data_IF_128341315719
#
_entry.id   IF_128341315719
#
_cell.length_a   1.000
_cell.length_b   1.000
_cell.length_c   1.000
_cell.angle_alpha   90.00
_cell.angle_beta   90.00
_cell.angle_gamma   90.00
#
_symmetry.space_group_name_H-M   'P 1'
#
loop_
_entity.id
_entity.type
_entity.pdbx_description
1 polymer ?
#
# COMPACT_ATOMS: atom_id res chain seq x y z
N UNK A 1 4.89 -21.53 14.71
CA UNK A 1 6.11 -21.51 15.49
C UNK A 1 5.96 -22.81 16.41
N UNK A 2 5.70 -23.33 17.11
CA UNK A 2 6.18 -24.80 18.13
C UNK A 2 6.68 -25.59 16.99
N UNK A 3 6.67 -25.65 15.44
CA UNK A 3 7.03 -26.38 14.66
C UNK A 3 8.93 -25.73 14.30
N UNK A 4 8.43 -24.73 14.01
CA UNK A 4 10.27 -24.24 14.24
C UNK A 4 11.02 -23.94 15.49
N UNK A 5 10.40 -24.11 16.61
CA UNK A 5 11.12 -24.49 17.69
C UNK A 5 11.64 -25.76 17.91
N UNK A 6 10.99 -26.79 17.18
CA UNK A 6 11.15 -28.11 16.99
C UNK A 6 12.24 -28.32 16.07
N UNK A 7 12.45 -27.55 15.09
CA UNK A 7 13.23 -27.53 14.22
C UNK A 7 14.65 -27.07 14.47
N UNK A 8 14.68 -25.92 16.02
CA UNK A 8 15.82 -25.78 16.44
C UNK A 8 16.30 -24.31 15.72
N UNK A 9 15.52 -23.33 15.01
CA UNK A 9 15.29 -22.44 14.48
C UNK A 9 16.64 -21.41 15.40
N UNK A 10 17.39 -20.40 15.04
CA UNK A 10 17.69 -19.12 15.83
C UNK A 10 16.93 -18.42 15.64
N UNK A 11 16.59 -17.50 14.83
CA UNK A 11 15.65 -16.67 14.55
C UNK A 11 13.90 -16.72 14.12
N UNK A 12 13.21 -16.15 15.06
CA UNK A 12 12.18 -16.06 14.19
C UNK A 12 11.62 -14.88 13.47
N UNK A 13 11.11 -14.93 12.26
CA UNK A 13 10.73 -13.56 11.87
C UNK A 13 9.43 -12.83 10.87
N UNK A 14 8.97 -12.73 11.86
CA UNK A 14 6.91 -12.69 11.70
C UNK A 14 6.36 -11.55 11.32
N UNK A 15 6.05 -11.15 10.37
CA UNK A 15 5.67 -10.07 9.59
C UNK A 15 3.72 -10.18 9.54
N UNK A 16 3.39 -10.53 10.79
CA UNK A 16 2.05 -10.85 11.11
C UNK A 16 1.56 -9.85 12.16
N UNK A 17 0.52 -9.48 12.51
CA UNK A 17 0.09 -8.88 13.87
C UNK A 17 -1.60 -8.53 13.99
N UNK A 18 -1.91 -8.35 15.24
CA UNK A 18 -3.41 -8.31 15.58
C UNK A 18 -3.38 -7.27 16.51
N UNK A 19 -4.46 -6.30 16.13
CA UNK A 19 -4.95 -4.90 16.13
C UNK A 19 -5.46 -5.88 18.05
N UNK A 20 -5.48 -5.33 19.07
CA UNK A 20 -6.72 -4.93 20.24
C UNK A 20 -6.65 -6.57 20.64
N UNK A 21 -6.36 -6.72 21.80
CA UNK A 21 -6.09 -7.98 22.33
C UNK A 21 -5.52 -8.01 23.60
N UNK A 22 -5.95 -8.82 24.77
CA UNK A 22 -5.03 -8.83 25.84
C UNK A 22 -3.93 -9.85 25.68
N UNK A 23 -2.67 -9.84 26.09
CA UNK A 23 -1.35 -11.12 25.44
C UNK A 23 -2.02 -12.26 25.67
N UNK A 24 -2.51 -12.89 26.67
CA UNK A 24 -3.22 -14.01 26.48
C UNK A 24 -3.87 -14.40 26.07
N UNK A 25 -4.32 -14.19 24.99
CA UNK A 25 -5.25 -14.44 23.81
C UNK A 25 -4.31 -14.06 22.38
N UNK A 26 -3.21 -13.35 22.53
CA UNK A 26 -2.55 -13.67 21.00
C UNK A 26 -1.43 -14.51 20.77
N UNK A 27 -1.73 -15.36 20.13
CA UNK A 27 -1.64 -16.06 19.01
C UNK A 27 0.25 -16.31 19.42
N UNK A 28 0.21 -14.86 18.76
CA UNK A 28 2.01 -14.78 18.47
C UNK A 28 2.57 -13.92 19.80
N UNK A 29 1.98 -13.72 20.31
CA UNK A 29 2.19 -13.60 21.98
C UNK A 29 2.75 -14.66 22.55
N UNK A 30 1.90 -15.65 22.63
CA UNK A 30 1.94 -16.68 23.21
C UNK A 30 3.39 -17.79 22.76
N UNK A 31 3.50 -17.63 20.87
CA UNK A 31 4.47 -18.56 20.82
C UNK A 31 5.69 -17.90 20.56
N UNK A 32 5.79 -16.75 20.55
CA UNK A 32 7.11 -15.68 20.89
C UNK A 32 7.36 -15.87 22.17
N UNK A 33 6.76 -16.71 23.36
CA UNK A 33 7.31 -16.23 25.08
C UNK A 33 7.80 -18.01 24.62
N UNK A 34 7.13 -19.08 24.28
CA UNK A 34 7.58 -20.54 23.90
C UNK A 34 8.91 -20.25 23.50
N UNK A 35 9.17 -19.39 22.48
CA UNK A 35 10.00 -19.27 21.54
C UNK A 35 11.59 -18.42 22.29
N UNK A 36 11.19 -17.67 23.12
CA UNK A 36 12.30 -16.66 23.96
C UNK A 36 12.70 -17.90 25.22
N UNK A 37 12.06 -18.69 25.33
CA UNK A 37 12.24 -19.13 26.50
C UNK A 37 13.30 -20.82 26.07
N UNK A 38 13.01 -20.82 25.25
CA UNK A 38 14.14 -22.07 24.15
C UNK A 38 15.26 -21.12 23.68
N UNK A 39 15.29 -19.64 24.11
CA UNK A 39 16.76 -19.22 23.24
C UNK A 39 16.89 -18.33 22.18
N UNK A 40 15.28 -18.65 21.47
CA UNK A 40 15.02 -18.00 19.94
C UNK A 40 15.19 -16.54 20.07
N UNK A 41 15.49 -15.87 19.37
CA UNK A 41 14.80 -14.47 19.13
C UNK A 41 14.05 -14.81 18.12
N UNK A 42 12.97 -13.11 18.07
CA UNK A 42 11.98 -13.33 17.71
C UNK A 42 12.12 -11.77 17.14
N UNK A 43 11.64 -11.47 15.85
CA UNK A 43 11.38 -10.04 15.53
C UNK A 43 9.96 -9.93 14.46
N UNK A 44 9.16 -9.14 15.26
CA UNK A 44 7.55 -8.80 14.69
C UNK A 44 7.64 -7.40 14.00
N UNK A 45 6.48 -6.92 13.21
CA UNK A 45 6.34 -5.60 12.65
C UNK A 45 5.13 -5.06 13.39
N UNK A 46 5.59 -4.32 13.55
CA UNK A 46 5.22 -2.96 14.60
C UNK A 46 3.25 -2.56 13.84
N UNK A 47 2.84 -3.11 12.49
CA UNK A 47 1.71 -2.87 12.09
C UNK A 47 2.07 -1.40 11.36
N UNK A 48 0.69 -1.80 10.47
CA UNK A 48 0.66 -0.48 9.42
C UNK A 48 -0.78 0.50 9.87
N UNK A 49 -1.11 0.54 10.75
CA UNK A 49 -2.55 1.24 10.72
C UNK A 49 -2.25 2.15 11.43
N UNK A 50 -0.80 2.99 11.64
CA UNK A 50 -0.64 4.38 12.26
C UNK A 50 -0.89 5.12 10.97
N UNK A 51 -1.01 6.84 11.28
CA UNK A 51 -0.21 7.01 12.16
C UNK A 51 -1.10 7.52 14.06
N UNK A 52 -1.57 6.78 13.83
CA UNK A 52 -2.42 7.84 15.24
C UNK A 52 -1.97 7.05 16.25
N UNK A 53 -1.86 7.37 17.52
CA UNK A 53 -1.66 7.00 18.91
C UNK A 53 -2.15 5.60 19.27
N UNK A 54 -1.43 4.67 19.64
CA UNK A 54 -2.28 3.51 20.26
C UNK A 54 -2.28 2.42 18.99
N UNK A 55 -1.57 2.68 17.68
CA UNK A 55 -1.92 2.23 16.59
C UNK A 55 -1.29 0.88 16.59
N UNK A 56 0.07 0.43 16.98
CA UNK A 56 1.44 -0.53 17.23
C UNK A 56 0.51 -1.89 17.57
N UNK A 57 1.19 -3.26 16.92
CA UNK A 57 1.25 -4.32 17.00
C UNK A 57 2.21 -5.00 17.79
N UNK A 58 2.02 -6.37 18.52
CA UNK A 58 2.96 -6.93 18.87
C UNK A 58 3.60 -6.50 20.15
N UNK A 59 2.79 -5.49 21.04
CA UNK A 59 3.90 -5.12 21.82
C UNK A 59 4.43 -5.72 23.50
N UNK A 60 4.50 -6.98 23.36
CA UNK A 60 4.62 -7.74 24.13
C UNK A 60 6.42 -7.40 24.62
N UNK A 61 6.67 -7.41 25.76
CA UNK A 61 8.41 -6.90 26.08
C UNK A 61 9.61 -7.81 25.39
N UNK A 62 9.28 -8.91 25.44
CA UNK A 62 9.60 -9.81 24.53
C UNK A 62 9.90 -10.47 23.06
N UNK A 63 9.35 -9.36 22.42
CA UNK A 63 9.31 -9.25 21.15
C UNK A 63 10.65 -7.78 20.75
N UNK A 64 10.91 -7.86 20.01
CA UNK A 64 11.55 -6.81 19.07
C UNK A 64 10.37 -6.70 18.02
N UNK A 65 10.15 -5.41 18.15
CA UNK A 65 8.73 -5.35 17.54
C UNK A 65 9.97 -3.61 16.54
N UNK A 66 9.32 -3.65 15.27
CA UNK A 66 9.76 -3.13 14.46
C UNK A 66 9.60 -2.28 13.26
N UNK A 67 9.41 -0.96 13.61
CA UNK A 67 8.92 0.23 12.89
C UNK A 67 8.92 0.18 11.67
N UNK A 68 8.65 1.02 10.72
CA UNK A 68 9.14 1.23 9.74
C UNK A 68 9.59 2.45 9.05
N UNK A 69 10.58 2.65 8.65
CA UNK A 69 10.98 3.90 7.77
C UNK A 69 11.19 3.75 6.54
N UNK A 70 11.85 4.98 5.62
CA UNK A 70 12.69 5.32 4.40
C UNK A 70 13.78 5.15 4.65
N UNK A 71 14.46 4.91 3.28
CA UNK A 71 15.36 5.50 2.95
C UNK A 71 15.61 6.29 1.59
N UNK A 72 16.92 6.79 1.16
CA UNK A 72 17.33 7.16 0.39
C UNK A 72 16.59 7.35 -1.34
N UNK A 73 16.92 5.92 -1.55
CA UNK A 73 16.48 4.94 -2.42
C UNK A 73 14.66 5.56 -3.30
N UNK A 74 14.55 6.19 -4.36
CA UNK A 74 13.37 6.00 -4.89
C UNK A 74 13.08 5.77 -6.67
N UNK A 75 11.75 5.00 -6.76
CA UNK A 75 11.64 4.32 -8.22
C UNK A 75 10.73 5.88 -8.87
N UNK A 76 11.45 6.12 -8.92
CA UNK A 76 10.64 7.54 -9.93
C UNK A 76 10.16 7.50 -11.33
N UNK A 77 9.41 8.26 -11.19
CA UNK A 77 7.73 8.08 -12.72
C UNK A 77 7.48 9.35 -12.45
N UNK A 78 8.35 10.25 -13.95
CA UNK A 78 8.19 11.44 -13.83
C UNK A 78 6.95 11.47 -14.94
N UNK A 79 6.10 12.55 -14.61
CA UNK A 79 4.54 13.03 -15.47
C UNK A 79 5.21 14.19 -16.11
N UNK A 80 5.12 14.57 -17.61
CA UNK A 80 5.11 15.65 -18.23
C UNK A 80 4.09 16.11 -18.96
N UNK A 81 3.57 17.24 -18.85
CA UNK A 81 2.72 18.04 -19.15
C UNK A 81 2.36 18.46 -20.37
N UNK A 82 1.91 18.62 -21.47
CA UNK A 82 1.84 19.51 -22.82
C UNK A 82 2.62 21.53 -22.68
N UNK A 83 2.43 21.80 -21.43
CA UNK A 83 3.14 22.94 -21.26
C UNK A 83 4.21 23.03 -20.47
N UNK A 84 4.99 21.60 -20.45
CA UNK A 84 6.60 21.10 -20.13
C UNK A 84 6.53 21.15 -18.41
N UNK A 85 5.21 21.14 -17.85
CA UNK A 85 5.60 21.29 -16.26
C UNK A 85 6.01 19.82 -15.86
N UNK A 86 7.11 19.70 -15.41
CA UNK A 86 7.11 18.14 -14.75
C UNK A 86 6.18 18.05 -13.48
N UNK A 87 6.10 16.63 -12.97
CA UNK A 87 5.63 16.61 -11.62
C UNK A 87 6.67 14.67 -11.48
N UNK A 88 7.28 15.18 -10.48
CA UNK A 88 8.38 13.60 -9.84
C UNK A 88 7.81 12.96 -9.00
N UNK A 89 6.87 11.74 -9.60
CA UNK A 89 5.93 11.15 -8.66
C UNK A 89 6.75 9.40 -8.41
N UNK A 90 6.36 8.93 -8.03
CA UNK A 90 6.56 6.88 -7.72
C UNK A 90 5.89 6.07 -8.39
N UNK A 91 6.77 5.22 -9.12
CA UNK A 91 5.48 3.88 -9.45
C UNK A 91 6.69 3.00 -9.41
N UNK A 92 6.58 1.52 -8.86
CA UNK A 92 7.35 0.93 -8.86
C UNK A 92 7.34 -0.32 -10.52
N UNK A 93 5.61 0.32 -11.07
CA UNK A 93 5.68 0.06 -12.40
C UNK A 93 6.59 0.32 -13.24
N UNK A 94 7.46 0.31 -14.19
CA UNK A 94 8.12 0.72 -14.83
C UNK A 94 7.77 -0.17 -16.37
N UNK A 95 6.73 -0.11 -17.03
CA UNK A 95 6.92 -0.68 -18.31
C UNK A 95 7.72 -0.19 -19.45
N UNK A 96 8.21 -1.49 -20.78
CA UNK A 96 9.28 -0.87 -21.44
C UNK A 96 8.20 -0.85 -22.31
N UNK A 97 6.93 -0.82 -22.69
CA UNK A 97 6.34 -0.90 -23.89
C UNK A 97 5.45 0.32 -23.69
N UNK A 98 5.41 1.31 -22.79
CA UNK A 98 4.43 2.28 -22.95
C UNK A 98 5.38 3.78 -23.47
N UNK A 99 5.15 4.23 -24.38
CA UNK A 99 5.80 5.10 -25.13
C UNK A 99 5.53 6.51 -24.76
N UNK A 100 6.96 7.17 -24.69
CA UNK A 100 6.67 8.56 -24.04
C UNK A 100 5.90 9.64 -25.01
N UNK A 101 4.98 8.89 -24.90
CA UNK A 101 3.74 10.02 -26.47
C UNK A 101 2.78 11.05 -25.05
N UNK A 102 2.25 12.15 -25.62
CA UNK A 102 1.59 12.87 -24.93
C UNK A 102 -0.09 12.18 -24.98
N UNK A 103 -0.60 11.58 -24.14
CA UNK A 103 -2.04 10.91 -24.24
C UNK A 103 -3.00 12.36 -23.46
N UNK A 104 -4.33 12.17 -23.67
CA UNK A 104 -5.04 13.60 -23.14
C UNK A 104 -5.18 12.98 -21.89
N UNK A 105 -5.80 13.80 -20.98
CA UNK A 105 -5.65 13.84 -19.29
C UNK A 105 -7.16 13.88 -19.25
N UNK A 106 -7.09 12.72 -17.97
CA UNK A 106 -8.96 13.25 -17.63
C UNK A 106 -9.35 12.98 -16.63
N UNK A 107 -9.67 14.15 -15.86
CA UNK A 107 -10.13 14.10 -14.36
C UNK A 107 -11.61 13.83 -14.32
N UNK A 108 -11.95 12.45 -14.13
CA UNK A 108 -13.34 12.67 -13.36
C UNK A 108 -14.19 13.67 -12.19
N UNK A 109 -13.21 13.96 -11.56
CA UNK A 109 -13.76 14.32 -10.97
C UNK A 109 -14.35 15.88 -11.04
N UNK A 110 -14.33 16.66 -12.31
CA UNK A 110 -14.48 17.39 -12.79
C UNK A 110 -16.06 17.61 -13.05
N UNK A 111 -16.49 16.14 -13.01
CA UNK A 111 -18.16 15.85 -13.02
C UNK A 111 -18.83 16.50 -11.96
N UNK A 112 -19.37 17.22 -12.09
CA UNK A 112 -20.53 17.60 -10.77
C UNK A 112 -21.72 17.14 -10.28
N UNK A 113 -21.95 16.12 -11.10
CA UNK A 113 -22.89 15.12 -10.88
C UNK A 113 -22.77 14.07 -9.93
N UNK A 114 -21.39 13.54 -9.76
CA UNK A 114 -20.73 12.86 -9.20
C UNK A 114 -19.79 13.36 -8.62
N UNK A 115 -19.71 13.03 -7.31
CA UNK A 115 -18.59 13.60 -6.41
C UNK A 115 -17.38 12.82 -5.72
N UNK A 116 -18.09 11.17 -6.23
CA UNK A 116 -16.94 10.32 -5.75
C UNK A 116 -16.52 10.36 -7.16
N UNK A 117 -16.96 10.63 -8.43
CA UNK A 117 -16.01 10.77 -10.04
C UNK A 117 -14.88 10.03 -9.53
N UNK A 118 -13.69 11.91 -8.40
CA UNK A 118 -12.79 11.94 -8.41
C UNK A 118 -12.16 10.77 -7.58
N UNK A 119 -12.50 9.76 -7.28
CA UNK A 119 -12.07 8.52 -6.44
C UNK A 119 -11.49 7.13 -7.30
N UNK A 120 -12.26 7.32 -8.91
CA UNK A 120 -12.03 6.75 -9.86
C UNK A 120 -12.59 5.22 -9.43
N UNK A 121 -13.58 4.75 -8.81
CA UNK A 121 -14.19 3.58 -8.35
C UNK A 121 -14.70 3.13 -9.53
N UNK A 122 -14.88 1.93 -9.82
CA UNK A 122 -15.58 0.83 -10.77
C UNK A 122 -16.75 1.47 -11.60
N UNK A 123 -17.77 2.19 -10.57
CA UNK A 123 -19.00 2.36 -10.77
C UNK A 123 -19.04 3.82 -11.48
N UNK A 124 -18.14 4.57 -10.92
CA UNK A 124 -18.07 5.95 -11.34
C UNK A 124 -17.40 6.15 -12.24
N UNK A 125 -16.51 5.40 -12.81
CA UNK A 125 -16.07 5.63 -13.86
C UNK A 125 -16.77 5.45 -15.17
N UNK A 126 -18.16 4.05 -14.75
CA UNK A 126 -19.17 4.02 -16.44
C UNK A 126 -19.65 4.82 -17.15
N UNK A 127 -19.69 6.09 -16.16
CA UNK A 127 -20.36 7.27 -17.22
C UNK A 127 -19.04 8.26 -17.43
N UNK A 128 -17.82 7.65 -17.15
CA UNK A 128 -16.73 9.25 -17.75
C UNK A 128 -15.69 8.85 -19.16
N UNK A 129 -15.86 9.42 -19.73
CA UNK A 129 -14.92 9.45 -21.03
C UNK A 129 -13.54 9.52 -21.03
N UNK A 130 -12.98 8.08 -20.41
CA UNK A 130 -11.64 7.75 -19.76
C UNK A 130 -10.51 6.83 -20.79
N UNK A 131 -11.03 6.09 -21.79
CA UNK A 131 -10.56 5.31 -22.70
C UNK A 131 -9.84 5.96 -23.41
N UNK A 132 -8.62 5.46 -23.55
CA UNK A 132 -7.33 5.87 -24.12
C UNK A 132 -6.53 6.74 -23.63
N UNK A 133 -6.69 7.86 -22.66
CA UNK A 133 -6.33 8.55 -21.40
C UNK A 133 -5.88 7.95 -20.34
N UNK A 134 -4.76 8.96 -20.07
CA UNK A 134 -4.24 9.12 -18.69
C UNK A 134 -5.33 9.97 -17.61
N UNK A 135 -5.84 8.84 -16.24
CA UNK A 135 -6.68 9.19 -15.99
C UNK A 135 -6.27 9.64 -14.23
N UNK A 136 -6.59 10.64 -13.90
CA UNK A 136 -6.49 11.47 -12.57
C UNK A 136 -7.43 10.86 -11.24
N UNK A 137 -7.10 10.65 -10.21
CA UNK A 137 -7.38 9.88 -9.30
C UNK A 137 -7.00 10.44 -7.99
N UNK A 138 -7.72 10.96 -7.18
CA UNK A 138 -8.06 11.62 -5.81
C UNK A 138 -7.50 10.14 -5.16
N UNK A 139 -7.02 10.25 -3.29
CA UNK A 139 -6.80 9.27 -2.50
C UNK A 139 -8.34 9.10 -1.90
N UNK A 140 -8.63 8.25 -1.51
CA UNK A 140 -10.14 7.75 -0.60
C UNK A 140 -10.48 6.42 -1.00
N UNK A 141 -11.67 6.31 -0.66
CA UNK A 141 -12.67 5.10 -0.56
C UNK A 141 -12.38 3.65 -1.47
N UNK A 142 -11.51 3.24 -2.12
CA UNK A 142 -11.03 1.74 -2.47
C UNK A 142 -9.42 2.57 -2.12
N UNK A 143 -8.14 1.14 -2.37
CA UNK A 143 -7.28 1.00 -2.45
C UNK A 143 -6.91 1.62 -3.75
N UNK A 144 -4.96 2.22 -3.58
CA UNK A 144 -4.69 3.06 -4.99
C UNK A 144 -4.86 1.93 -6.16
N UNK A 145 -4.24 0.71 -5.88
CA UNK A 145 -4.64 -0.76 -6.93
C UNK A 145 -5.76 -0.98 -7.29
N UNK A 146 -6.79 -0.95 -6.26
CA UNK A 146 -8.29 -1.11 -7.40
C UNK A 146 -8.37 0.44 -8.03
N UNK A 147 -8.01 1.16 -7.73
CA UNK A 147 -8.38 2.37 -8.68
C UNK A 147 -7.32 2.20 -10.06
N UNK A 148 -6.15 1.76 -9.74
CA UNK A 148 -5.36 1.51 -11.02
C UNK A 148 -6.30 0.33 -12.00
N UNK A 149 -6.95 -0.87 -10.93
CA UNK A 149 -7.86 -2.05 -12.23
C UNK A 149 -9.01 -1.39 -12.39
N UNK A 150 -9.73 -0.39 -11.60
CA UNK A 150 -10.99 -0.04 -12.50
C UNK A 150 -10.52 0.88 -13.40
N UNK A 151 -9.58 1.62 -13.49
CA UNK A 151 -8.84 2.60 -14.43
C UNK A 151 -9.13 1.50 -16.44
N UNK A 152 -7.97 0.47 -15.85
CA UNK A 152 -7.78 -0.21 -16.27
C UNK A 152 -8.67 -0.80 -17.24
N UNK A 153 -9.95 -1.31 -16.36
CA UNK A 153 -10.80 -1.82 -16.88
C UNK A 153 -11.78 -1.41 -17.75
N UNK A 154 -12.08 0.37 -17.36
CA UNK A 154 -12.46 1.47 -18.27
C UNK A 154 -11.95 1.61 -19.48
N UNK A 155 -10.86 0.92 -19.49
CA UNK A 155 -9.76 1.16 -21.22
C UNK A 155 -8.96 2.53 -20.72
N UNK A 156 -8.88 2.77 -19.56
CA UNK A 156 -7.58 4.15 -19.75
C UNK A 156 -6.10 3.73 -20.03
N UNK A 157 -5.64 4.29 -20.42
CA UNK A 157 -4.03 3.83 -20.80
C UNK A 157 -3.69 4.24 -19.50
N UNK A 158 -3.11 5.01 -18.49
CA UNK A 158 -2.48 4.66 -17.46
C UNK A 158 -3.37 5.96 -16.44
N UNK A 159 -2.94 5.78 -15.05
CA UNK A 159 -3.65 6.71 -14.02
C UNK A 159 -2.77 7.35 -13.45
N UNK A 160 -2.53 8.63 -13.01
CA UNK A 160 -1.90 9.38 -11.95
C UNK A 160 -2.77 9.59 -10.66
N UNK A 161 -2.22 9.23 -9.64
CA UNK A 161 -2.93 8.86 -8.40
C UNK A 161 -2.24 10.36 -7.53
N UNK A 162 -3.30 10.96 -7.18
CA UNK A 162 -3.01 12.16 -6.34
C UNK A 162 -3.21 11.36 -4.84
N UNK A 163 -2.10 11.78 -4.19
CA UNK A 163 -1.56 10.98 -2.50
C UNK A 163 -2.85 12.33 -1.80
#
# INVERSE_FOLDING_TARGET
MDMAIEDGVDILSVSLGSLFNAFYRKSIVIGAFSAVKKGIFISCSGGNSGPYSFSMSNEAPWILTVGASTIDRKIKATVMLDNNQEFEGESALQPNDFPPTLLPLAYPGSNASDSDAKYCTPASLNNTIVMEKIVLCESGKISQADKGEAVKAAGGAAMIFMN
#
